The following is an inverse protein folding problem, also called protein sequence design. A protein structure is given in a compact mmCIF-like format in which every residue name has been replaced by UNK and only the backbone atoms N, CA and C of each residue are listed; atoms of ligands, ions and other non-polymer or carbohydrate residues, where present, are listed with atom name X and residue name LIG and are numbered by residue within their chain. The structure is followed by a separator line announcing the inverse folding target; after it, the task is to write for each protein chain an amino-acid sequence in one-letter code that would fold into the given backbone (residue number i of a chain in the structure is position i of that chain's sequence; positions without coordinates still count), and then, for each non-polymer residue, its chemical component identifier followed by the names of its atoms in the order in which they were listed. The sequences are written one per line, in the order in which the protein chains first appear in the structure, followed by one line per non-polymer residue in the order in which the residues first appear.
data_IF_944593312861
#
_entry.id   IF_944593312861
#
_cell.length_a   1.000
_cell.length_b   1.000
_cell.length_c   1.000
_cell.angle_alpha   90.00
_cell.angle_beta   90.00
_cell.angle_gamma   90.00
#
_symmetry.space_group_name_H-M   'P 1'
#
loop_
_entity.id
_entity.type
_entity.pdbx_description
1 polymer ?
#
# COMPACT_ATOMS: atom_id res chain seq x y z
N UNK A 1 -13.25 -24.22 59.62
CA UNK A 1 -11.61 -23.21 59.33
C UNK A 1 -11.26 -24.67 58.36
N UNK A 2 -11.51 -24.17 57.32
CA UNK A 2 -10.67 -25.27 56.10
C UNK A 2 -9.58 -24.61 55.18
N UNK A 3 -8.27 -25.53 55.53
CA UNK A 3 -7.30 -25.01 54.56
C UNK A 3 -7.26 -25.73 53.38
N UNK A 4 -6.47 -24.77 52.15
CA UNK A 4 -6.59 -25.53 50.96
C UNK A 4 -5.84 -26.87 51.06
N UNK A 5 -6.00 -28.23 50.02
CA UNK A 5 -5.56 -29.11 49.79
C UNK A 5 -4.80 -28.45 48.59
N UNK A 6 -3.24 -28.84 48.24
CA UNK A 6 -2.70 -28.34 46.46
C UNK A 6 -2.69 -29.15 45.68
N UNK A 7 -2.43 -28.90 44.33
CA UNK A 7 -2.38 -29.54 43.07
C UNK A 7 -1.97 -31.30 43.27
N UNK A 8 -2.91 -31.93 43.00
CA UNK A 8 -2.47 -33.17 42.08
C UNK A 8 -2.27 -32.85 40.42
N UNK A 9 -1.30 -33.32 39.62
CA UNK A 9 -0.14 -34.57 39.60
C UNK A 9 0.47 -34.26 38.75
N UNK A 10 1.83 -34.62 39.20
CA UNK A 10 2.83 -34.87 38.33
C UNK A 10 3.53 -36.15 37.68
N UNK A 11 3.70 -36.51 36.52
CA UNK A 11 4.28 -37.86 36.22
C UNK A 11 3.00 -38.82 35.73
N UNK A 12 3.17 -39.64 34.26
CA UNK A 12 4.39 -39.98 33.42
C UNK A 12 4.34 -40.30 32.33
N UNK A 13 4.23 -39.70 31.13
CA UNK A 13 4.97 -40.69 29.93
C UNK A 13 3.88 -42.11 29.45
N UNK A 14 3.21 -41.08 28.74
CA UNK A 14 3.32 -42.34 26.91
C UNK A 14 2.21 -43.33 26.84
N UNK A 15 1.67 -42.67 26.39
CA UNK A 15 -0.18 -43.60 25.76
C UNK A 15 -0.04 -43.32 24.14
N UNK A 16 0.64 -44.46 23.43
CA UNK A 16 0.66 -44.37 21.89
C UNK A 16 -0.55 -43.66 21.25
N UNK A 17 -0.24 -43.22 20.62
CA UNK A 17 -1.28 -42.62 19.35
C UNK A 17 -0.66 -43.31 17.99
N UNK A 18 -1.60 -44.28 18.26
CA UNK A 18 -1.33 -45.46 16.45
C UNK A 18 -2.23 -44.00 14.99
N UNK A 19 -1.71 -44.26 14.50
CA UNK A 19 -1.25 -43.46 12.87
C UNK A 19 -2.39 -43.01 12.28
N UNK A 20 -3.67 -43.24 12.99
CA UNK A 20 -4.90 -43.22 11.90
C UNK A 20 -5.56 -42.08 12.15
N UNK A 21 -5.42 -40.67 12.87
CA UNK A 21 -5.75 -39.52 12.79
C UNK A 21 -5.11 -38.06 13.12
N UNK A 22 -4.60 -37.75 11.34
CA UNK A 22 -4.05 -36.35 11.18
C UNK A 22 -5.50 -35.98 10.53
N UNK A 23 -6.46 -35.24 10.98
CA UNK A 23 -7.41 -34.17 11.05
C UNK A 23 -6.41 -32.91 10.27
N UNK A 24 -6.31 -32.59 8.98
CA UNK A 24 -5.75 -31.28 8.74
C UNK A 24 -6.46 -30.20 9.42
N UNK A 25 -5.71 -29.92 10.40
CA UNK A 25 -5.92 -28.61 10.75
C UNK A 25 -5.31 -27.69 9.80
N UNK A 26 -6.35 -26.76 9.21
CA UNK A 26 -6.38 -26.26 8.13
C UNK A 26 -6.61 -24.43 9.41
N UNK A 27 -4.95 -24.22 9.13
CA UNK A 27 -4.48 -23.17 10.10
C UNK A 27 -4.90 -22.01 9.08
N UNK A 28 -5.72 -21.34 9.75
CA UNK A 28 -6.56 -20.30 9.39
C UNK A 28 -5.67 -18.96 8.99
N UNK A 29 -5.14 -18.93 8.16
CA UNK A 29 -4.24 -17.32 7.56
C UNK A 29 -5.21 -16.13 7.84
N UNK A 30 -4.53 -15.96 8.37
CA UNK A 30 -4.86 -13.92 9.21
C UNK A 30 -3.94 -13.10 7.72
N UNK A 31 -4.76 -13.00 7.26
CA UNK A 31 -4.52 -11.61 6.57
C UNK A 31 -5.02 -10.59 6.64
N UNK A 32 -3.86 -9.58 6.86
CA UNK A 32 -3.80 -8.22 7.48
C UNK A 32 -4.69 -7.54 6.54
N UNK A 33 -5.33 -6.61 7.28
CA UNK A 33 -6.85 -5.80 5.91
C UNK A 33 -5.77 -4.61 5.53
N UNK A 34 -4.65 -4.36 5.60
CA UNK A 34 -3.81 -3.64 5.58
C UNK A 34 -3.01 -3.68 3.56
N UNK A 35 -3.09 -5.41 3.90
CA UNK A 35 -2.31 -6.06 2.92
C UNK A 35 -2.52 -5.18 1.28
N UNK A 36 -4.00 -4.98 1.48
CA UNK A 36 -4.54 -4.32 0.03
C UNK A 36 -4.65 -3.49 -0.36
N UNK A 37 -4.20 -2.11 0.51
CA UNK A 37 -4.38 -0.55 0.69
C UNK A 37 -3.00 -0.32 -0.48
N UNK A 38 -3.55 0.78 -1.27
CA UNK A 38 -2.84 1.40 -1.76
C UNK A 38 -2.96 2.72 -2.17
N UNK A 39 -2.01 4.04 -1.55
CA UNK A 39 -2.07 4.82 -1.32
C UNK A 39 -1.58 6.06 -2.48
N UNK A 40 -1.69 6.80 -3.09
CA UNK A 40 -1.37 7.52 -4.28
C UNK A 40 -1.12 9.09 -3.96
N UNK A 41 -0.20 9.45 -3.99
CA UNK A 41 -0.32 11.23 -3.44
C UNK A 41 -0.03 12.50 -4.79
N UNK A 42 -0.57 12.90 -4.91
CA UNK A 42 -0.18 13.89 -5.85
C UNK A 42 0.88 15.20 -5.33
N UNK A 43 1.37 14.81 -4.62
CA UNK A 43 2.54 15.92 -4.21
C UNK A 43 3.25 14.66 -3.25
N UNK A 44 5.14 15.20 -3.11
CA UNK A 44 5.59 14.75 -2.52
C UNK A 44 5.46 15.33 -0.79
N UNK A 45 5.52 14.42 0.32
CA UNK A 45 5.24 14.77 1.86
C UNK A 45 5.67 16.32 1.85
N UNK A 46 5.16 17.42 2.43
CA UNK A 46 5.42 18.95 3.03
C UNK A 46 5.56 19.96 1.42
N UNK A 47 5.07 19.22 0.51
CA UNK A 47 4.91 20.07 -1.08
C UNK A 47 3.67 20.09 -1.11
N UNK A 48 3.40 21.86 -1.78
CA UNK A 48 2.16 22.09 -2.02
C UNK A 48 1.70 21.51 -3.50
N UNK A 49 0.21 20.56 -3.62
CA UNK A 49 0.02 20.70 -4.65
C UNK A 49 -0.62 21.23 -5.84
N UNK A 50 -0.07 21.87 -6.98
CA UNK A 50 -0.62 22.19 -7.70
C UNK A 50 -1.83 22.02 -8.59
N UNK A 51 -2.37 23.36 -8.80
CA UNK A 51 -3.68 23.42 -9.53
C UNK A 51 -3.85 24.51 -10.53
N UNK A 52 -4.17 23.66 -12.03
CA UNK A 52 -4.66 25.66 -13.01
C UNK A 52 -5.83 25.75 -12.73
N UNK A 53 -5.94 27.15 -12.74
CA UNK A 53 -7.09 27.89 -12.38
C UNK A 53 -7.99 27.55 -13.00
N UNK A 54 -8.67 27.04 -13.89
CA UNK A 54 -9.36 27.19 -14.98
C UNK A 54 -9.44 25.69 -15.42
N UNK A 55 -8.36 24.66 -14.86
CA UNK A 55 -8.70 23.10 -15.13
C UNK A 55 -8.53 22.35 -13.99
N UNK A 56 -8.12 22.48 -13.03
CA UNK A 56 -8.12 22.06 -11.74
C UNK A 56 -6.54 21.17 -11.82
N UNK A 57 -6.98 19.85 -11.07
CA UNK A 57 -5.53 19.75 -10.29
C UNK A 57 -4.43 18.99 -11.47
N UNK A 58 -3.49 19.35 -11.67
CA UNK A 58 -2.60 18.91 -12.53
C UNK A 58 -2.64 17.17 -12.53
N UNK A 59 -2.14 16.38 -11.99
CA UNK A 59 -2.00 15.44 -11.62
C UNK A 59 -3.46 14.42 -11.85
N UNK A 60 -4.46 14.98 -11.57
CA UNK A 60 -5.76 14.41 -11.72
C UNK A 60 -5.77 14.39 -12.89
N UNK A 61 -5.79 15.35 -13.97
CA UNK A 61 -5.49 15.66 -15.27
C UNK A 61 -5.18 14.26 -15.81
N UNK A 62 -3.73 14.65 -15.88
CA UNK A 62 -2.85 14.14 -16.11
C UNK A 62 -3.00 12.06 -16.17
N UNK A 63 -3.14 11.60 -14.85
CA UNK A 63 -4.33 10.31 -14.48
C UNK A 63 -5.17 10.29 -15.89
N UNK A 64 -6.08 11.22 -15.66
CA UNK A 64 -7.13 10.86 -16.49
C UNK A 64 -6.87 10.19 -17.65
N UNK A 65 -5.78 11.65 -18.42
CA UNK A 65 -5.01 11.53 -19.65
C UNK A 65 -4.56 10.33 -19.95
N UNK A 66 -3.77 9.89 -19.20
CA UNK A 66 -2.36 8.64 -19.19
C UNK A 66 -3.83 7.40 -18.95
N UNK A 67 -4.83 7.04 -18.31
CA UNK A 67 -5.60 6.01 -18.21
C UNK A 67 -6.61 5.75 -19.42
N UNK A 68 -7.03 6.81 -20.02
CA UNK A 68 -7.74 6.75 -21.37
C UNK A 68 -6.41 6.61 -22.66
N UNK A 69 -5.37 6.94 -22.44
CA UNK A 69 -4.50 6.87 -23.41
C UNK A 69 -3.96 5.03 -23.65
N UNK A 70 -3.98 4.76 -22.65
CA UNK A 70 -3.16 3.65 -21.82
C UNK A 70 -4.11 2.40 -21.01
N UNK A 71 -4.96 2.07 -22.27
CA UNK A 71 -6.55 1.31 -21.04
C UNK A 71 -5.79 -0.03 -20.72
N UNK A 72 -4.39 -0.63 -21.70
CA UNK A 72 -4.03 -1.63 -20.84
C UNK A 72 -3.48 -1.96 -20.22
N UNK A 73 -2.53 -0.78 -19.21
CA UNK A 73 -1.76 -1.03 -18.61
C UNK A 73 -2.06 -1.24 -17.12
N UNK A 74 -1.52 -2.10 -16.57
CA UNK A 74 -1.32 -2.25 -14.80
C UNK A 74 -1.23 -0.55 -14.12
N UNK A 75 -2.36 -0.89 -12.77
CA UNK A 75 -2.08 0.64 -12.24
C UNK A 75 -0.91 1.57 -12.09
N UNK A 76 0.05 0.52 -11.44
CA UNK A 76 1.32 1.33 -11.23
C UNK A 76 2.40 1.96 -12.18
N UNK A 77 1.67 1.31 -13.56
CA UNK A 77 2.38 1.70 -14.56
C UNK A 77 1.90 3.28 -15.12
N UNK A 78 0.22 3.06 -15.07
CA UNK A 78 -0.01 4.37 -14.99
C UNK A 78 0.38 5.39 -14.23
N UNK A 79 0.43 5.35 -12.76
CA UNK A 79 1.14 5.95 -11.71
C UNK A 79 2.35 6.40 -12.02
N UNK A 80 3.32 5.39 -13.08
CA UNK A 80 4.80 6.07 -13.28
C UNK A 80 4.52 7.11 -14.61
N UNK A 81 3.37 6.69 -15.43
CA UNK A 81 3.61 7.48 -16.51
C UNK A 81 2.88 8.41 -16.58
N UNK A 82 1.84 8.75 -15.49
CA UNK A 82 1.39 10.24 -14.89
C UNK A 82 2.60 10.79 -14.39
N UNK A 83 2.88 10.52 -13.09
CA UNK A 83 4.48 11.39 -13.01
C UNK A 83 5.39 11.94 -13.42
N UNK A 84 5.73 11.07 -14.72
CA UNK A 84 6.62 11.58 -15.99
C UNK A 84 6.28 12.52 -16.91
N UNK A 85 4.56 12.72 -16.53
CA UNK A 85 3.92 13.63 -17.75
C UNK A 85 3.52 14.92 -17.20
N UNK A 86 3.63 14.84 -15.45
CA UNK A 86 3.24 15.95 -15.06
C UNK A 86 4.53 16.42 -14.50
N UNK A 87 5.84 15.84 -14.33
CA UNK A 87 7.02 16.48 -14.15
C UNK A 87 7.15 17.58 -15.49
N UNK A 88 7.22 16.47 -16.72
CA UNK A 88 7.39 17.08 -18.19
C UNK A 88 6.07 18.44 -18.21
N UNK A 89 5.12 18.32 -18.14
CA UNK A 89 4.12 19.54 -18.26
C UNK A 89 4.63 20.60 -16.94
N UNK A 90 4.47 20.50 -15.80
CA UNK A 90 5.05 21.72 -15.10
C UNK A 90 6.41 22.32 -14.84
N UNK A 91 7.79 21.53 -15.70
CA UNK A 91 8.83 21.91 -16.23
C UNK A 91 8.56 22.68 -17.59
N UNK A 92 7.56 22.27 -18.52
CA UNK A 92 7.67 23.01 -19.45
C UNK A 92 6.81 24.44 -19.71
N UNK A 93 5.73 24.48 -18.80
CA UNK A 93 4.88 25.81 -18.52
C UNK A 93 4.94 26.48 -18.22
N UNK A 94 6.54 26.47 -16.84
CA UNK A 94 6.58 27.48 -16.25
C UNK A 94 8.11 27.66 -15.97
N UNK A 95 8.46 29.16 -15.72
CA UNK A 95 9.96 29.48 -15.24
C UNK A 95 9.91 28.84 -13.82
N UNK A 96 9.76 27.87 -13.67
CA UNK A 96 10.52 27.27 -12.11
C UNK A 96 12.34 27.32 -12.25
N UNK A 97 12.37 28.31 -10.70
CA UNK A 97 13.35 27.89 -10.88
C UNK A 97 14.10 26.86 -10.49
N UNK A 98 15.11 25.98 -10.82
CA UNK A 98 15.92 24.82 -10.50
C UNK A 98 15.86 23.80 -9.13
N UNK A 99 14.78 24.41 -8.52
CA UNK A 99 14.66 24.15 -6.80
C UNK A 99 12.96 23.32 -6.91
N UNK A 100 12.11 23.86 -7.83
CA UNK A 100 10.91 22.96 -7.58
C UNK A 100 10.57 22.05 -8.68
N UNK A 101 11.64 21.88 -9.75
CA UNK A 101 11.58 20.71 -10.23
C UNK A 101 11.90 19.68 -9.48
N UNK A 102 12.78 19.46 -8.78
CA UNK A 102 13.62 18.53 -7.64
C UNK A 102 12.02 17.42 -6.66
N UNK A 103 11.15 18.01 -7.12
CA UNK A 103 10.61 17.70 -5.66
C UNK A 103 8.79 17.08 -6.13
N UNK A 104 8.38 16.52 -7.59
CA UNK A 104 7.55 15.64 -7.68
C UNK A 104 8.02 14.48 -8.25
N UNK A 105 8.95 13.67 -6.82
CA UNK A 105 8.98 12.08 -7.06
C UNK A 105 8.02 11.89 -6.28
N UNK A 106 6.84 11.55 -6.93
CA UNK A 106 5.67 11.08 -5.87
C UNK A 106 6.34 9.68 -5.71
N UNK A 107 5.96 9.65 -4.39
CA UNK A 107 6.82 8.41 -3.62
C UNK A 107 5.10 7.71 -3.20
N UNK A 108 5.48 6.12 -3.51
CA UNK A 108 4.30 4.88 -3.47
C UNK A 108 4.49 4.70 -1.74
#
# INVERSE_FOLDING_TARGET
IEKPIPMAVEESSDLFLTDEGKEREREREIIPVARNIRTFFSTSEGVVAWRRPDGGNYFLQTFCKVMRTNPGLELQQIIFETNEEVETELNCNNTFSEEGSRFNHFYF
#
